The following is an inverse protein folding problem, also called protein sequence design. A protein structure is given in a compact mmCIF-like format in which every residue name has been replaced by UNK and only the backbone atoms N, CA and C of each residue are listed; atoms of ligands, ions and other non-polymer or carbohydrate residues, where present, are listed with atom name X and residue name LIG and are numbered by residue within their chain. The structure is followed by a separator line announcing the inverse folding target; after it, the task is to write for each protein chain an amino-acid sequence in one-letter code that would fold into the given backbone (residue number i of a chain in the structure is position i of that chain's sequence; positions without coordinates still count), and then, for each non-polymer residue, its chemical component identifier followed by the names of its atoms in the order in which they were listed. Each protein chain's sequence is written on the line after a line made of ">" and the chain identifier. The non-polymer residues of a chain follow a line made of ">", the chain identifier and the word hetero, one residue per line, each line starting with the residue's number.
data_IF_478499772007
#
_entry.id   IF_478499772007
#
_cell.length_a   1.000
_cell.length_b   1.000
_cell.length_c   1.000
_cell.angle_alpha   90.00
_cell.angle_beta   90.00
_cell.angle_gamma   90.00
#
_symmetry.space_group_name_H-M   'P 1'
#
loop_
_entity.id
_entity.type
_entity.pdbx_description
1 polymer ?
#
# COMPACT_ATOMS: atom_id res chain seq x y z
N UNK A 1 -4.62 -25.83 17.86
CA UNK A 1 -4.38 -25.40 17.07
C UNK A 1 -4.41 -25.95 15.56
N UNK A 2 -3.77 -27.03 15.32
CA UNK A 2 -4.18 -28.03 14.56
C UNK A 2 -5.78 -28.67 14.33
N UNK A 3 -6.50 -28.73 14.75
CA UNK A 3 -8.33 -28.84 15.02
C UNK A 3 -8.63 -27.55 14.39
N UNK A 4 -8.29 -26.63 14.69
CA UNK A 4 -8.52 -25.07 14.56
C UNK A 4 -8.65 -24.60 12.90
N UNK A 5 -7.60 -24.93 12.53
CA UNK A 5 -6.82 -25.04 10.97
C UNK A 5 -7.53 -26.08 9.68
N UNK A 6 -7.89 -27.29 10.35
CA UNK A 6 -8.89 -28.19 9.62
C UNK A 6 -10.16 -27.81 9.72
N UNK A 7 -10.88 -27.21 10.43
CA UNK A 7 -12.32 -26.70 10.72
C UNK A 7 -12.14 -25.59 10.08
N UNK A 8 -11.08 -25.03 9.67
CA UNK A 8 -11.33 -23.22 8.98
C UNK A 8 -11.16 -23.89 7.36
N UNK A 9 -10.23 -25.16 7.01
CA UNK A 9 -10.56 -25.89 5.42
C UNK A 9 -11.76 -26.28 5.13
N UNK A 10 -12.57 -26.88 6.44
CA UNK A 10 -13.87 -27.18 6.44
C UNK A 10 -15.10 -26.20 5.77
N UNK A 11 -14.55 -25.68 6.59
CA UNK A 11 -15.67 -24.01 6.74
C UNK A 11 -15.41 -23.11 4.89
N UNK A 12 -14.05 -23.20 4.61
CA UNK A 12 -13.93 -22.98 3.46
C UNK A 12 -14.70 -23.44 2.59
N UNK A 13 -14.60 -24.85 2.45
CA UNK A 13 -15.02 -25.53 1.32
C UNK A 13 -16.69 -25.96 1.60
N UNK A 14 -17.50 -25.58 2.31
CA UNK A 14 -18.85 -24.88 2.54
C UNK A 14 -19.20 -24.04 1.82
N UNK A 15 -18.26 -22.95 2.53
CA UNK A 15 -18.15 -21.49 1.66
C UNK A 15 -18.64 -21.88 0.23
N UNK A 16 -17.49 -22.41 -0.40
CA UNK A 16 -17.43 -22.89 -2.02
C UNK A 16 -18.53 -23.29 -2.80
N UNK A 17 -19.09 -24.52 -1.92
CA UNK A 17 -19.73 -25.47 -2.35
C UNK A 17 -21.08 -24.25 -2.32
N UNK A 18 -21.07 -23.78 -1.18
CA UNK A 18 -22.79 -22.72 -1.36
C UNK A 18 -22.43 -21.52 -2.40
N UNK A 19 -21.23 -21.45 -2.83
CA UNK A 19 -21.17 -20.41 -3.88
C UNK A 19 -21.44 -20.96 -5.05
N UNK A 20 -20.77 -22.22 -5.30
CA UNK A 20 -21.10 -23.07 -6.54
C UNK A 20 -22.41 -23.56 -6.83
N UNK A 21 -23.84 -23.67 -5.84
CA UNK A 21 -25.45 -23.47 -6.17
C UNK A 21 -25.53 -22.66 -7.31
N UNK A 22 -25.62 -21.24 -7.26
CA UNK A 22 -25.29 -20.13 -7.91
C UNK A 22 -24.63 -19.91 -8.66
N UNK A 23 -23.44 -20.42 -9.26
CA UNK A 23 -22.36 -19.86 -10.14
C UNK A 23 -21.64 -21.06 -10.07
N UNK A 24 -21.24 -21.34 -11.63
CA UNK A 24 -20.27 -22.29 -12.53
C UNK A 24 -18.92 -22.46 -11.54
N UNK A 25 -18.65 -21.31 -11.42
CA UNK A 25 -17.12 -21.39 -10.76
C UNK A 25 -16.51 -20.62 -9.72
N UNK A 26 -15.75 -20.59 -8.72
CA UNK A 26 -15.28 -19.57 -7.89
C UNK A 26 -13.78 -19.80 -7.64
N UNK A 27 -13.33 -18.97 -8.04
CA UNK A 27 -12.04 -18.76 -7.58
C UNK A 27 -11.79 -18.44 -6.22
N UNK A 28 -10.52 -19.51 -5.71
CA UNK A 28 -9.89 -19.11 -4.32
C UNK A 28 -8.66 -18.24 -4.69
N UNK A 29 -8.51 -17.39 -3.55
CA UNK A 29 -7.51 -16.16 -3.75
C UNK A 29 -7.10 -16.62 -2.21
N UNK A 30 -5.68 -16.96 -1.82
CA UNK A 30 -5.13 -17.97 -0.76
C UNK A 30 -3.99 -17.45 -0.95
N UNK A 31 -3.06 -16.89 0.54
CA UNK A 31 -1.60 -17.32 0.51
C UNK A 31 -1.12 -18.30 0.56
N UNK A 32 0.32 -18.47 0.08
CA UNK A 32 0.92 -19.48 0.00
C UNK A 32 1.77 -19.04 1.23
N UNK A 33 1.87 -18.46 2.22
CA UNK A 33 2.69 -18.96 3.65
C UNK A 33 3.39 -20.29 4.26
N UNK A 34 4.40 -20.19 4.61
CA UNK A 34 5.44 -21.27 5.06
C UNK A 34 5.02 -20.76 6.71
N UNK A 35 5.42 -22.39 7.13
CA UNK A 35 4.90 -21.97 8.73
C UNK A 35 3.57 -22.19 8.94
N UNK A 36 3.57 -22.32 10.53
CA UNK A 36 2.30 -22.58 11.20
C UNK A 36 1.24 -21.43 11.61
N UNK A 37 2.01 -19.79 11.55
CA UNK A 37 0.96 -18.64 11.77
C UNK A 37 0.87 -18.35 10.08
N UNK A 38 -0.27 -17.99 9.50
CA UNK A 38 -1.11 -17.92 8.99
C UNK A 38 -1.21 -16.44 8.66
N UNK A 39 -1.17 -16.24 9.95
CA UNK A 39 -1.93 -14.60 10.06
C UNK A 39 -0.70 -13.52 10.07
N UNK A 40 -0.07 -13.61 8.88
CA UNK A 40 1.05 -12.42 9.15
C UNK A 40 0.53 -11.41 8.03
N UNK A 41 0.97 -9.89 8.49
CA UNK A 41 0.95 -9.06 7.47
C UNK A 41 0.85 -8.70 5.89
N UNK A 42 2.08 -10.03 5.83
CA UNK A 42 2.27 -10.48 3.68
C UNK A 42 1.11 -11.20 3.44
N UNK A 43 0.65 -12.31 4.58
CA UNK A 43 -0.59 -12.60 3.96
C UNK A 43 -1.95 -12.19 3.69
N UNK A 44 -2.05 -10.83 4.11
CA UNK A 44 -3.65 -10.34 3.94
C UNK A 44 -3.00 -9.26 2.82
N UNK A 45 -1.86 -8.86 2.69
CA UNK A 45 -1.09 -8.02 1.20
C UNK A 45 -1.41 -8.88 0.02
N UNK A 46 -0.60 -10.18 0.26
CA UNK A 46 -1.22 -10.76 -1.04
C UNK A 46 -2.34 -11.23 -1.33
N UNK A 47 -3.03 -11.52 -0.45
CA UNK A 47 -4.40 -11.81 -0.98
C UNK A 47 -5.53 -10.74 -1.54
N UNK A 48 -5.41 -9.30 -0.66
CA UNK A 48 -5.72 -8.21 -1.03
C UNK A 48 -5.09 -7.73 -2.49
N UNK A 49 -3.90 -7.89 -2.62
CA UNK A 49 -3.26 -7.41 -3.95
C UNK A 49 -3.79 -8.37 -5.54
N UNK A 50 -3.87 -9.98 -5.17
CA UNK A 50 -4.08 -10.41 -6.16
C UNK A 50 -5.83 -10.68 -6.13
N UNK A 51 -6.59 -10.00 -5.11
CA UNK A 51 -7.66 -9.45 -5.65
C UNK A 51 -7.78 -8.43 -6.44
N UNK A 52 -7.51 -7.67 -6.25
CA UNK A 52 -7.20 -6.06 -7.50
C UNK A 52 -6.60 -6.70 -8.85
N UNK A 53 -5.24 -6.94 -8.60
CA UNK A 53 -4.93 -7.91 -10.19
C UNK A 53 -6.18 -8.76 -10.65
N UNK A 54 -6.50 -9.60 -10.13
CA UNK A 54 -7.61 -10.18 -10.36
C UNK A 54 -8.74 -9.16 -11.09
N UNK A 55 -9.61 -8.21 -10.61
CA UNK A 55 -10.84 -7.28 -10.87
C UNK A 55 -10.33 -6.01 -11.94
N UNK A 56 -9.26 -5.96 -12.20
CA UNK A 56 -8.45 -5.87 -13.59
C UNK A 56 -8.79 -6.45 -14.88
N UNK A 57 -9.00 -7.96 -14.91
CA UNK A 57 -9.41 -8.85 -15.49
C UNK A 57 -10.59 -9.23 -15.62
N UNK A 58 -11.10 -9.39 -14.29
CA UNK A 58 -12.39 -10.42 -14.23
C UNK A 58 -13.53 -9.47 -13.86
N UNK A 59 -14.62 -9.64 -14.28
CA UNK A 59 -15.66 -8.66 -13.70
C UNK A 59 -16.57 -9.69 -12.30
N UNK A 60 -16.45 -9.14 -11.60
CA UNK A 60 -17.19 -10.34 -9.97
C UNK A 60 -17.97 -8.62 -8.96
N UNK A 61 -19.20 -9.55 -8.75
CA UNK A 61 -19.37 -8.37 -7.63
C UNK A 61 -19.34 -9.07 -6.09
N UNK A 62 -19.06 -8.25 -5.18
CA UNK A 62 -18.98 -8.32 -4.08
C UNK A 62 -18.15 -9.23 -3.29
N UNK A 63 -16.87 -9.26 -3.61
CA UNK A 63 -15.65 -9.67 -2.73
C UNK A 63 -15.86 -9.37 -1.59
N UNK A 64 -15.53 -10.83 -0.47
CA UNK A 64 -15.54 -10.58 0.68
C UNK A 64 -14.02 -10.91 1.10
N UNK A 65 -13.46 -10.54 2.01
CA UNK A 65 -12.52 -11.44 2.09
C UNK A 65 -12.33 -12.22 3.90
N UNK A 66 -12.24 -13.30 3.96
CA UNK A 66 -12.48 -14.15 5.27
C UNK A 66 -11.30 -14.77 5.87
N UNK A 67 -11.29 -14.04 7.10
CA UNK A 67 -10.42 -14.09 8.07
C UNK A 67 -10.36 -15.37 8.58
N UNK A 68 -9.56 -16.71 9.29
CA UNK A 68 -9.28 -18.02 9.59
C UNK A 68 -8.25 -17.84 10.36
N UNK A 69 -7.70 -19.07 11.01
CA UNK A 69 -6.82 -19.85 11.68
C UNK A 69 -6.29 -20.00 10.21
N UNK A 70 -6.25 -21.15 9.04
CA UNK A 70 -5.49 -21.07 8.06
C UNK A 70 -5.54 -19.98 7.23
N UNK A 71 -5.63 -18.39 7.54
CA UNK A 71 -4.89 -17.62 6.76
C UNK A 71 -6.12 -16.93 6.40
N UNK A 72 -6.08 -15.68 5.96
CA UNK A 72 -6.96 -15.10 5.48
C UNK A 72 -7.29 -15.31 3.65
N UNK A 73 -8.34 -15.28 3.33
CA UNK A 73 -8.80 -15.77 1.48
C UNK A 73 -9.56 -14.72 1.00
N UNK A 74 -10.18 -14.85 -0.15
CA UNK A 74 -10.80 -14.08 -1.10
C UNK A 74 -11.70 -14.83 -1.95
N UNK A 75 -13.17 -15.31 -1.87
CA UNK A 75 -13.66 -16.75 -2.37
C UNK A 75 -14.57 -15.27 -3.70
N UNK A 76 -14.39 -15.41 -4.81
CA UNK A 76 -14.18 -14.81 -6.22
C UNK A 76 -15.42 -15.86 -7.39
N UNK A 77 -16.57 -15.63 -6.98
CA UNK A 77 -17.51 -16.05 -7.99
C UNK A 77 -17.40 -15.80 -9.60
N UNK A 78 -17.25 -16.43 -10.39
CA UNK A 78 -17.27 -16.32 -11.86
C UNK A 78 -18.36 -16.69 -12.88
N UNK A 79 -18.65 -16.25 -13.97
CA UNK A 79 -19.50 -16.72 -14.49
C UNK A 79 -18.88 -17.12 -16.02
N UNK A 80 -17.62 -17.44 -16.26
CA UNK A 80 -16.85 -17.97 -17.17
C UNK A 80 -17.47 -19.58 -17.31
N UNK A 81 -17.56 -20.30 -18.72
CA UNK A 81 -17.34 -21.39 -18.72
C UNK A 81 -16.81 -22.54 -19.29
N UNK A 82 -15.48 -22.11 -18.96
CA UNK A 82 -14.30 -23.13 -19.00
C UNK A 82 -13.58 -23.10 -17.73
N UNK A 83 -13.57 -24.02 -16.83
CA UNK A 83 -12.68 -24.50 -16.14
C UNK A 83 -11.70 -24.43 -16.03
N UNK A 84 -10.84 -25.25 -17.17
CA UNK A 84 -9.38 -25.24 -17.35
C UNK A 84 -8.96 -23.90 -18.17
N UNK A 85 -9.10 -23.65 -19.00
CA UNK A 85 -8.91 -22.40 -19.34
C UNK A 85 -9.21 -21.11 -18.40
N UNK A 86 -9.72 -21.22 -17.16
CA UNK A 86 -9.21 -20.39 -16.14
C UNK A 86 -8.38 -20.71 -15.45
N UNK A 87 -8.11 -22.15 -15.31
CA UNK A 87 -6.88 -22.65 -14.44
C UNK A 87 -5.74 -22.27 -14.61
N UNK A 88 -5.93 -22.30 -16.07
CA UNK A 88 -4.55 -22.14 -17.20
C UNK A 88 -4.42 -20.47 -16.90
N UNK A 89 -5.23 -19.50 -16.57
CA UNK A 89 -4.89 -18.29 -16.61
C UNK A 89 -4.54 -17.92 -15.10
N UNK A 90 -5.08 -18.65 -14.33
CA UNK A 90 -4.27 -18.22 -12.98
C UNK A 90 -2.94 -18.88 -12.33
N UNK A 91 -2.96 -19.78 -13.47
CA UNK A 91 -1.16 -20.46 -13.39
C UNK A 91 -0.11 -19.32 -14.35
N UNK A 92 -1.15 -18.78 -15.00
CA UNK A 92 -0.10 -17.92 -15.81
C UNK A 92 0.14 -16.39 -14.53
N UNK A 93 -0.69 -16.27 -14.38
CA UNK A 93 -0.66 -15.07 -13.32
C UNK A 93 0.31 -15.45 -11.70
N UNK A 94 0.25 -16.98 -11.30
CA UNK A 94 1.06 -17.76 -10.30
C UNK A 94 2.19 -17.36 -11.00
N UNK A 95 2.86 -17.67 -12.25
CA UNK A 95 4.28 -17.48 -12.86
C UNK A 95 4.59 -16.63 -13.10
N UNK A 96 3.94 -15.37 -13.48
CA UNK A 96 4.52 -13.85 -14.04
C UNK A 96 4.26 -12.85 -13.45
N UNK A 97 3.53 -13.27 -12.49
CA UNK A 97 3.43 -11.93 -11.48
C UNK A 97 4.94 -11.94 -10.59
N UNK A 98 5.66 -10.97 -10.01
CA UNK A 98 6.91 -11.03 -9.02
C UNK A 98 6.43 -11.60 -7.83
N UNK A 99 5.32 -11.83 -7.20
CA UNK A 99 5.00 -12.15 -5.98
C UNK A 99 4.01 -13.62 -6.35
N UNK A 100 3.69 -13.80 -7.41
CA UNK A 100 2.81 -14.93 -7.77
C UNK A 100 3.06 -16.21 -7.32
N UNK A 101 4.40 -16.50 -6.65
CA UNK A 101 4.88 -17.75 -5.78
C UNK A 101 4.24 -17.55 -5.43
N UNK A 102 3.96 -16.85 -4.36
CA UNK A 102 3.66 -16.92 -2.72
C UNK A 102 1.45 -16.34 -2.41
N UNK A 103 1.24 -16.77 -3.95
CA UNK A 103 -0.18 -17.25 -3.98
C UNK A 103 -0.47 -18.04 -4.57
N UNK A 104 -1.73 -18.43 -3.99
CA UNK A 104 -2.34 -19.55 -4.77
C UNK A 104 -3.59 -19.82 -4.82
N UNK A 105 -3.90 -19.37 -6.29
CA UNK A 105 -5.08 -19.39 -7.21
C UNK A 105 -5.64 -20.49 -7.64
N UNK A 106 -6.85 -21.22 -6.49
CA UNK A 106 -7.70 -22.08 -7.44
C UNK A 106 -9.10 -22.02 -7.78
N UNK A 107 -8.68 -22.90 -9.10
CA UNK A 107 -9.99 -22.78 -9.50
C UNK A 107 -11.50 -23.97 -8.77
N UNK A 108 -12.38 -23.75 -8.62
CA UNK A 108 -12.80 -24.59 -8.58
C UNK A 108 -14.78 -24.95 -8.98
N UNK A 109 -14.91 -25.91 -9.41
CA UNK A 109 -16.46 -26.37 -10.25
C UNK A 109 -17.61 -27.07 -9.22
N UNK A 110 -18.81 -27.16 -9.73
CA UNK A 110 -19.21 -28.15 -9.12
C UNK A 110 -19.16 -29.54 -8.30
N UNK A 111 -17.88 -29.90 -9.13
CA UNK A 111 -17.54 -31.17 -8.75
C UNK A 111 -16.52 -30.59 -7.25
N UNK A 112 -16.51 -32.06 -6.05
CA UNK A 112 -15.77 -32.23 -4.92
C UNK A 112 -14.10 -31.59 -5.62
N UNK A 113 -13.57 -31.70 -6.35
CA UNK A 113 -12.35 -31.64 -6.05
C UNK A 113 -11.56 -30.15 -7.29
N UNK A 114 -10.66 -28.94 -6.52
CA UNK A 114 -10.60 -28.21 -7.59
C UNK A 114 -9.76 -28.82 -9.02
N UNK A 115 -9.50 -28.07 -9.66
CA UNK A 115 -8.54 -27.98 -11.13
C UNK A 115 -6.68 -28.33 -10.57
N UNK A 116 -6.27 -29.24 -10.40
CA UNK A 116 -4.76 -29.22 -10.25
C UNK A 116 -3.76 -28.82 -11.18
N UNK A 117 -2.95 -28.40 -11.29
CA UNK A 117 -1.68 -28.81 -12.28
C UNK A 117 -1.51 -29.52 -13.33
N UNK A 118 -1.64 -31.03 -12.29
CA UNK A 118 -1.62 -31.97 -12.87
C UNK A 118 -2.63 -32.69 -13.89
N UNK A 119 -3.59 -31.91 -13.56
CA UNK A 119 -5.43 -32.42 -14.48
C UNK A 119 -4.95 -31.21 -16.05
N UNK A 120 -3.89 -30.16 -15.80
CA UNK A 120 -3.76 -29.79 -17.33
C UNK A 120 -2.26 -29.94 -17.86
N UNK A 121 -1.45 -31.04 -17.14
CA UNK A 121 -0.29 -31.71 -17.83
C UNK A 121 0.89 -30.41 -17.44
N UNK A 122 0.75 -29.63 -16.76
CA UNK A 122 1.35 -28.29 -16.27
C UNK A 122 2.65 -29.14 -15.00
N UNK A 123 3.60 -28.47 -15.32
CA UNK A 123 4.80 -29.21 -14.10
C UNK A 123 4.31 -28.02 -12.50
N UNK A 124 4.79 -29.28 -11.45
CA UNK A 124 4.54 -28.69 -10.24
C UNK A 124 5.34 -27.34 -9.52
N UNK A 125 5.06 -26.63 -8.73
CA UNK A 125 5.30 -25.65 -8.02
C UNK A 125 7.02 -25.62 -7.64
N UNK A 126 7.75 -24.83 -8.19
CA UNK A 126 9.41 -25.00 -7.69
C UNK A 126 9.11 -24.75 -5.94
N UNK A 127 10.37 -25.02 -5.12
CA UNK A 127 10.56 -24.26 -3.99
C UNK A 127 11.02 -23.21 -4.10
N UNK A 128 10.88 -21.86 -2.82
CA UNK A 128 11.13 -21.04 -3.14
C UNK A 128 12.52 -21.17 -2.84
N UNK A 129 13.58 -21.40 -2.49
CA UNK A 129 14.96 -21.68 -2.06
C UNK A 129 15.45 -22.77 -2.83
N UNK A 130 15.00 -23.55 -3.76
CA UNK A 130 15.73 -24.33 -4.95
C UNK A 130 15.03 -24.86 -5.89
N UNK A 131 15.53 -25.43 -6.79
CA UNK A 131 15.02 -26.19 -7.51
C UNK A 131 13.91 -27.19 -7.66
N UNK A 132 13.97 -28.08 -6.84
CA UNK A 132 13.18 -29.01 -6.35
C UNK A 132 11.82 -28.56 -6.52
N UNK A 133 10.88 -29.50 -6.97
CA UNK A 133 9.31 -29.28 -6.26
C UNK A 133 8.80 -28.86 -5.10
N UNK A 134 8.39 -27.76 -4.89
CA UNK A 134 7.73 -27.85 -3.39
C UNK A 134 7.26 -29.04 -2.48
N UNK A 135 6.60 -29.60 -3.22
CA UNK A 135 5.56 -30.68 -2.32
C UNK A 135 7.45 -31.75 -1.75
N UNK A 136 7.93 -32.13 -2.65
CA UNK A 136 8.96 -32.79 -2.61
C UNK A 136 9.74 -31.85 -1.09
N UNK A 137 10.09 -30.95 -1.35
CA UNK A 137 11.05 -29.97 0.20
C UNK A 137 10.34 -29.89 1.57
N UNK A 138 8.68 -29.61 1.47
CA UNK A 138 7.83 -29.78 2.08
C UNK A 138 8.09 -31.07 2.93
N UNK A 139 7.60 -32.43 2.42
CA UNK A 139 7.51 -33.65 2.82
C UNK A 139 9.15 -34.01 3.06
N UNK A 140 9.95 -33.65 2.84
CA UNK A 140 11.41 -33.70 3.53
C UNK A 140 11.97 -32.86 4.50
N UNK A 141 10.99 -31.72 4.62
CA UNK A 141 11.25 -31.09 5.47
C UNK A 141 13.02 -30.15 4.92
N UNK A 142 13.31 -30.18 3.92
CA UNK A 142 14.50 -29.83 2.91
C UNK A 142 14.79 -28.44 3.75
N UNK A 143 14.13 -27.34 4.39
CA UNK A 143 14.73 -25.83 4.56
C UNK A 143 13.93 -25.99 5.65
N UNK A 144 14.68 -24.72 6.29
CA UNK A 144 14.12 -23.67 7.61
C UNK A 144 12.72 -23.16 7.40
N UNK A 145 11.81 -23.54 8.03
CA UNK A 145 10.60 -22.50 7.95
C UNK A 145 10.96 -21.19 8.26
N UNK A 146 12.20 -20.87 9.05
CA UNK A 146 12.33 -19.31 9.27
C UNK A 146 13.07 -18.77 7.49
N UNK A 147 13.35 -19.28 6.92
CA UNK A 147 14.29 -19.22 5.78
C UNK A 147 12.98 -19.01 4.51
N UNK A 148 12.20 -19.55 4.60
CA UNK A 148 11.55 -19.99 4.08
C UNK A 148 10.34 -18.74 4.00
N UNK A 149 9.98 -18.23 5.01
CA UNK A 149 9.23 -17.17 5.99
C UNK A 149 10.13 -15.95 5.57
N UNK A 150 11.46 -15.78 6.24
CA UNK A 150 11.93 -14.30 5.35
C UNK A 150 12.17 -14.11 4.00
N UNK A 151 12.49 -15.56 3.18
CA UNK A 151 12.43 -15.09 1.74
C UNK A 151 10.95 -14.52 1.41
N UNK A 152 10.20 -14.99 2.02
CA UNK A 152 9.06 -14.30 1.46
C UNK A 152 8.60 -12.93 1.66
N UNK A 153 9.12 -12.43 2.99
CA UNK A 153 9.29 -11.29 3.66
C UNK A 153 10.15 -9.84 2.91
N UNK A 154 11.00 -10.54 2.58
CA UNK A 154 12.14 -10.10 1.34
C UNK A 154 11.79 -9.88 0.14
N UNK A 155 11.56 -10.72 -0.87
CA UNK A 155 10.50 -10.62 -1.83
C UNK A 155 9.21 -9.82 -1.80
N UNK A 156 8.20 -9.51 -0.72
CA UNK A 156 7.40 -9.05 -0.46
C UNK A 156 7.84 -7.35 -0.22
N UNK A 157 8.71 -6.86 1.03
CA UNK A 157 9.57 -5.84 0.63
C UNK A 157 10.07 -5.13 -0.30
N UNK A 158 10.90 -5.98 -0.77
CA UNK A 158 11.15 -5.79 -2.35
C UNK A 158 10.03 -5.12 -3.44
N UNK A 159 9.22 -5.76 -3.55
CA UNK A 159 7.92 -5.59 -4.26
C UNK A 159 7.54 -4.39 -4.11
N UNK A 160 7.11 -4.34 -2.34
CA UNK A 160 6.60 -2.82 -1.95
C UNK A 160 7.20 -1.73 -2.29
N UNK A 161 8.84 -1.76 -1.96
CA UNK A 161 9.26 -1.26 -2.18
C UNK A 161 9.42 -0.15 -3.50
N UNK A 162 9.60 -0.94 -4.81
CA UNK A 162 9.11 -0.93 -6.13
C UNK A 162 8.00 0.15 -6.32
N UNK A 163 6.95 -0.28 -5.57
CA UNK A 163 5.65 0.06 -5.63
C UNK A 163 5.48 1.51 -4.84
N UNK A 164 6.13 1.52 -3.88
CA UNK A 164 5.58 2.89 -3.24
C UNK A 164 6.62 3.91 -3.62
N UNK A 165 7.66 3.69 -3.75
CA UNK A 165 8.54 4.15 -4.77
C UNK A 165 8.02 5.29 -6.00
N UNK A 166 7.75 4.31 -6.61
CA UNK A 166 6.92 4.74 -7.43
C UNK A 166 5.88 5.65 -7.43
N UNK A 167 4.80 5.20 -6.70
CA UNK A 167 3.61 6.26 -6.66
C UNK A 167 4.02 7.69 -5.68
N UNK A 168 5.56 7.52 -4.84
CA UNK A 168 6.05 8.64 -4.02
C UNK A 168 6.42 9.61 -5.48
N UNK A 169 6.94 9.23 -6.09
CA UNK A 169 7.44 9.78 -6.84
C UNK A 169 6.38 10.67 -8.38
N UNK A 170 5.78 9.88 -8.75
CA UNK A 170 4.45 10.07 -9.44
C UNK A 170 3.35 11.02 -8.82
N UNK A 171 3.10 11.09 -7.46
CA UNK A 171 2.50 11.51 -6.45
C UNK A 171 2.99 12.95 -6.26
N UNK A 172 4.39 13.42 -6.17
CA UNK A 172 5.33 14.59 -6.65
C UNK A 172 4.90 14.87 -7.77
N UNK A 173 5.90 14.62 -8.87
CA UNK A 173 5.60 15.11 -10.16
C UNK A 173 4.13 15.52 -10.82
N UNK A 174 3.22 14.86 -10.32
CA UNK A 174 1.63 14.73 -10.57
C UNK A 174 1.40 16.65 -9.69
N UNK A 175 1.64 17.06 -8.77
CA UNK A 175 1.75 18.08 -7.80
C UNK A 175 2.74 19.03 -8.75
N UNK A 176 4.04 18.51 -9.27
CA UNK A 176 4.71 19.42 -9.77
C UNK A 176 3.94 19.94 -11.59
N UNK A 177 3.50 19.36 -11.70
CA UNK A 177 3.38 19.52 -13.30
C UNK A 177 1.83 20.38 -13.38
N UNK A 178 1.18 20.19 -12.32
CA UNK A 178 -0.24 20.90 -12.47
C UNK A 178 -0.13 22.33 -12.67
N UNK A 179 -0.54 22.88 -14.11
CA UNK A 179 -0.28 23.99 -14.00
C UNK A 179 -1.52 24.93 -13.70
N UNK A 180 -2.14 25.93 -13.47
CA UNK A 180 -2.66 26.80 -12.84
C UNK A 180 -3.26 26.75 -11.22
N UNK A 181 -2.04 26.08 -10.47
CA UNK A 181 -2.32 26.13 -9.38
C UNK A 181 -1.79 27.87 -8.43
N UNK A 182 -2.43 28.31 -7.21
CA UNK A 182 -2.21 28.92 -6.47
C UNK A 182 -1.25 29.73 -5.97
N UNK A 183 0.07 30.35 -7.10
CA UNK A 183 1.28 31.19 -6.18
C UNK A 183 2.25 29.70 -6.39
N UNK A 184 1.89 28.50 -6.58
CA UNK A 184 3.08 27.63 -6.29
C UNK A 184 3.77 27.27 -7.75
N UNK A 185 5.18 26.75 -7.79
CA UNK A 185 5.76 26.49 -8.99
C UNK A 185 5.06 25.65 -9.42
N UNK A 186 5.10 25.42 -11.37
CA UNK A 186 4.13 24.64 -11.76
C UNK A 186 5.29 24.23 -13.06
N UNK A 187 4.62 23.28 -14.01
CA UNK A 187 5.29 23.07 -15.49
C UNK A 187 6.08 24.69 -16.36
N UNK A 188 5.01 25.73 -16.12
CA UNK A 188 5.34 26.66 -17.07
C UNK A 188 5.41 28.14 -16.00
N UNK A 189 5.66 28.03 -15.00
CA UNK A 189 5.36 29.05 -14.03
C UNK A 189 6.57 28.91 -12.65
N UNK A 190 6.82 30.41 -11.90
CA UNK A 190 7.63 30.41 -10.75
C UNK A 190 6.58 30.43 -9.59
N UNK A 191 5.38 30.69 -10.23
CA UNK A 191 4.15 31.52 -9.13
C UNK A 191 4.86 32.27 -8.43
N UNK A 192 4.55 32.64 -7.51
CA UNK A 192 4.95 33.34 -5.87
C UNK A 192 6.29 33.80 -6.10
N UNK A 193 7.40 32.56 -6.68
CA UNK A 193 8.53 32.47 -6.00
C UNK A 193 9.82 33.35 -6.96
N UNK A 194 10.44 34.36 -6.65
CA UNK A 194 11.95 34.58 -7.46
C UNK A 194 12.74 33.57 -7.19
N UNK A 195 12.69 32.64 -6.08
CA UNK A 195 14.32 31.96 -5.95
C UNK A 195 13.71 30.10 -6.30
N UNK A 196 13.18 29.91 -6.98
CA UNK A 196 12.81 28.54 -7.37
C UNK A 196 11.97 28.88 -8.56
N UNK A 197 12.03 27.80 -9.42
CA UNK A 197 11.41 27.57 -10.88
C UNK A 197 11.26 25.41 -10.95
N UNK A 198 10.47 24.91 -12.05
CA UNK A 198 10.31 23.77 -12.45
C UNK A 198 11.56 23.22 -12.03
N UNK A 199 12.80 23.59 -12.65
CA UNK A 199 13.92 22.36 -12.62
C UNK A 199 14.39 22.07 -11.22
N UNK A 200 14.55 23.23 -10.88
CA UNK A 200 14.74 22.95 -9.00
C UNK A 200 14.07 22.08 -8.51
N UNK A 201 12.68 22.16 -8.28
CA UNK A 201 11.90 21.61 -7.98
C UNK A 201 12.08 20.06 -8.58
N UNK A 202 12.28 19.64 -9.73
CA UNK A 202 12.87 18.39 -10.09
C UNK A 202 13.92 17.88 -9.52
N UNK A 203 15.24 19.10 -9.54
CA UNK A 203 16.39 18.18 -8.33
C UNK A 203 15.87 17.78 -7.27
N UNK A 204 15.28 19.01 -6.20
CA UNK A 204 14.69 18.70 -5.23
C UNK A 204 13.97 17.17 -5.16
N UNK A 205 13.22 16.67 -5.62
CA UNK A 205 12.35 15.83 -5.71
C UNK A 205 13.53 14.54 -5.79
N UNK A 206 14.13 14.49 -6.67
CA UNK A 206 15.34 13.58 -6.35
C UNK A 206 15.98 13.08 -5.35
N UNK A 207 16.46 14.60 -4.57
CA UNK A 207 16.82 13.66 -3.14
C UNK A 207 15.44 13.01 -2.36
N UNK A 208 14.43 13.92 -2.31
CA UNK A 208 13.33 13.54 -1.12
C UNK A 208 12.87 12.39 -1.44
N UNK A 209 12.64 12.11 -2.35
CA UNK A 209 12.09 10.59 -2.90
C UNK A 209 12.23 8.93 -2.00
N UNK A 210 13.44 8.81 -2.06
CA UNK A 210 14.22 7.99 -1.15
C UNK A 210 14.16 7.84 0.26
N UNK A 211 14.02 9.18 0.61
CA UNK A 211 13.63 9.82 2.18
C UNK A 211 12.28 9.14 2.39
N UNK A 212 11.48 9.01 1.88
CA UNK A 212 9.58 9.59 1.70
C UNK A 212 10.13 7.75 1.58
N UNK A 213 10.36 7.08 0.75
CA UNK A 213 10.50 5.33 0.72
C UNK A 213 10.55 5.13 2.27
N UNK A 214 12.22 5.70 2.51
CA UNK A 214 12.69 5.48 3.90
C UNK A 214 11.39 5.59 5.76
N UNK A 215 10.65 6.43 5.12
CA UNK A 215 9.55 6.58 6.30
C UNK A 215 8.63 6.26 5.73
N UNK A 216 7.94 6.03 4.95
CA UNK A 216 7.47 4.53 4.64
C UNK A 216 7.88 3.10 5.18
N UNK A 217 8.86 3.05 5.25
CA UNK A 217 9.33 1.24 5.49
C UNK A 217 9.25 1.04 7.57
N UNK A 218 10.00 2.68 7.98
CA UNK A 218 9.72 2.94 9.40
C UNK A 218 8.46 2.51 9.30
N UNK A 219 7.09 3.33 8.74
CA UNK A 219 5.54 3.18 9.60
C UNK A 219 5.52 1.60 9.37
N UNK A 220 6.02 0.62 8.01
CA UNK A 220 5.82 -0.59 8.13
C UNK A 220 6.51 -1.42 8.92
N UNK A 221 7.61 -1.24 9.48
CA UNK A 221 8.19 -1.92 10.22
C UNK A 221 8.26 -1.84 11.65
N UNK A 222 7.31 -0.69 12.27
CA UNK A 222 6.81 -0.38 13.65
C UNK A 222 5.99 -1.17 14.32
N UNK A 223 6.27 -1.55 15.59
CA UNK A 223 4.89 -1.79 16.44
C UNK A 223 4.19 -0.90 17.01
N UNK A 224 4.89 0.33 17.64
CA UNK A 224 3.91 1.36 18.48
C UNK A 224 3.99 2.54 17.61
N UNK A 225 2.36 3.03 17.22
CA UNK A 225 1.98 3.96 16.51
C UNK A 225 2.46 5.43 17.41
N UNK A 226 2.41 5.56 18.85
CA UNK A 226 2.67 6.56 19.83
C UNK A 226 3.89 6.98 19.23
N UNK A 227 5.26 6.29 19.06
CA UNK A 227 6.66 7.12 19.07
C UNK A 227 6.71 6.98 17.96
N UNK A 228 5.93 6.63 16.70
CA UNK A 228 6.76 6.46 15.48
C UNK A 228 6.82 7.75 14.62
N UNK A 229 6.32 9.36 15.11
CA UNK A 229 6.37 9.99 14.69
C UNK A 229 7.51 11.02 15.34
N UNK A 230 8.39 10.64 16.54
CA UNK A 230 9.69 10.62 17.15
C UNK A 230 10.41 10.10 16.20
N UNK A 231 10.78 8.71 16.36
CA UNK A 231 11.41 7.69 15.74
C UNK A 231 11.59 8.01 13.99
N UNK A 232 10.59 8.71 13.78
CA UNK A 232 10.71 9.06 12.10
C UNK A 232 11.39 10.50 11.89
N UNK A 233 11.41 11.33 12.93
CA UNK A 233 11.70 12.51 12.82
C UNK A 233 13.18 13.27 12.24
N UNK A 234 14.24 12.19 13.06
CA UNK A 234 15.56 12.26 12.50
C UNK A 234 15.60 12.39 11.00
N UNK A 235 15.27 11.43 10.30
CA UNK A 235 15.74 11.09 9.10
C UNK A 235 14.49 12.39 7.94
N UNK A 236 13.50 12.26 8.70
CA UNK A 236 12.49 13.84 7.69
C UNK A 236 13.51 15.09 7.78
N UNK A 237 14.43 15.22 9.02
CA UNK A 237 15.27 16.45 8.95
C UNK A 237 16.31 16.07 8.25
N UNK A 238 16.88 15.01 8.11
CA UNK A 238 17.86 14.41 7.04
C UNK A 238 17.51 15.12 5.66
N UNK A 239 16.32 14.81 5.30
CA UNK A 239 15.48 15.06 3.83
C UNK A 239 15.52 16.38 3.58
N UNK A 240 15.23 17.05 4.59
CA UNK A 240 15.07 18.51 4.71
C UNK A 240 16.42 19.10 4.36
N UNK A 241 17.48 18.83 5.18
CA UNK A 241 18.80 19.60 4.86
C UNK A 241 19.73 19.17 3.27
N UNK A 242 19.89 17.71 3.49
CA UNK A 242 19.81 17.32 1.75
C UNK A 242 19.35 18.06 0.74
N UNK A 243 17.82 18.40 1.14
CA UNK A 243 17.45 19.09 -0.11
C UNK A 243 17.73 20.46 -0.19
N UNK A 244 17.65 21.23 0.72
CA UNK A 244 18.44 22.56 0.98
C UNK A 244 19.82 22.48 0.87
N UNK A 245 20.72 21.52 0.91
CA UNK A 245 22.13 21.65 0.09
C UNK A 245 21.93 21.31 -1.44
N UNK A 246 20.97 20.08 -1.92
CA UNK A 246 21.27 20.40 -3.42
C UNK A 246 20.53 21.38 -4.21
N UNK A 247 19.59 22.29 -3.33
CA UNK A 247 18.97 23.45 -3.84
C UNK A 247 19.71 24.62 -3.46
N UNK A 248 20.90 24.61 -2.53
CA UNK A 248 21.99 25.72 -2.58
C UNK A 248 21.00 26.97 -1.34
N UNK A 249 20.10 26.52 -0.08
CA UNK A 249 19.60 26.98 0.76
C UNK A 249 18.03 27.00 0.44
N UNK A 250 17.68 26.98 -0.50
CA UNK A 250 16.08 27.68 -1.19
C UNK A 250 14.95 26.09 -1.05
N UNK A 251 14.21 26.31 -0.40
CA UNK A 251 13.17 25.37 0.50
C UNK A 251 12.10 25.48 -0.86
N UNK A 252 12.37 24.13 -1.67
CA UNK A 252 11.32 23.34 -2.13
C UNK A 252 10.19 22.74 -1.81
N UNK A 253 10.54 21.99 -1.19
CA UNK A 253 9.52 21.31 -0.22
C UNK A 253 9.34 20.59 0.93
N UNK A 254 10.19 21.68 2.04
CA UNK A 254 9.76 21.63 3.54
C UNK A 254 8.63 21.26 3.77
N UNK A 255 7.82 21.84 3.41
CA UNK A 255 6.11 21.35 3.55
C UNK A 255 5.60 19.86 2.85
N UNK A 256 6.16 19.83 1.97
CA UNK A 256 5.82 18.58 1.39
C UNK A 256 6.40 17.32 2.17
N UNK A 257 7.56 17.45 2.29
CA UNK A 257 8.31 16.10 3.49
C UNK A 257 7.53 16.14 4.51
N UNK A 258 7.19 16.78 5.52
CA UNK A 258 6.08 17.04 6.42
C UNK A 258 4.85 16.06 6.21
N UNK A 259 4.18 16.83 5.43
CA UNK A 259 2.94 16.11 4.94
C UNK A 259 2.64 15.17 4.27
N UNK A 260 3.81 14.39 3.36
CA UNK A 260 3.78 13.60 2.60
C UNK A 260 4.41 12.42 3.62
N UNK A 261 5.78 12.58 4.39
CA UNK A 261 6.07 12.03 5.43
C UNK A 261 5.43 11.27 6.68
N UNK A 262 3.91 12.01 6.87
CA UNK A 262 3.39 11.89 7.95
C UNK A 262 2.39 10.63 6.95
N UNK A 263 2.23 11.18 5.93
CA UNK A 263 1.00 10.16 4.95
C UNK A 263 1.83 8.91 4.98
N UNK A 264 3.17 8.73 3.90
CA UNK A 264 3.50 7.77 3.88
C UNK A 264 3.94 6.78 5.58
N UNK A 265 4.11 7.06 6.74
CA UNK A 265 4.79 6.86 7.46
C UNK A 265 3.31 5.82 7.91
N UNK A 266 2.29 7.17 8.25
CA UNK A 266 0.70 6.13 7.92
C UNK A 266 0.65 4.91 7.41
N UNK A 267 0.67 4.93 6.35
CA UNK A 267 -0.23 4.35 5.38
C UNK A 267 1.21 2.66 5.39
N UNK A 268 2.11 2.97 5.61
CA UNK A 268 3.44 1.69 6.14
C UNK A 268 2.90 1.16 7.16
N UNK A 269 2.36 1.93 8.22
CA UNK A 269 2.03 1.34 9.49
C UNK A 269 0.55 0.84 9.54
N UNK A 270 -0.25 0.87 8.56
CA UNK A 270 -1.53 0.64 8.23
C UNK A 270 -1.65 -0.20 7.21
N UNK A 271 -0.56 -0.51 6.46
CA UNK A 271 -0.66 -2.11 5.81
C UNK A 271 0.14 -3.30 6.71
N UNK A 272 0.96 -2.58 7.68
CA UNK A 272 1.61 -3.98 8.49
C UNK A 272 0.58 -4.19 9.47
N UNK A 273 -0.35 -3.35 9.81
CA UNK A 273 -0.76 -4.14 10.88
C UNK A 273 -2.54 -3.97 10.23
N UNK A 274 -2.53 -4.46 9.02
CA UNK A 274 -3.88 -4.95 8.47
C UNK A 274 -4.89 -3.48 8.06
N UNK A 275 -4.69 -2.85 8.75
CA UNK A 275 -5.99 -1.93 9.04
C UNK A 275 -6.65 -1.26 7.67
N UNK A 276 -7.43 -0.77 8.20
CA UNK A 276 -8.39 -0.05 7.13
C UNK A 276 -7.72 1.32 6.03
N UNK A 277 -8.56 1.71 5.24
CA UNK A 277 -7.71 3.04 4.51
C UNK A 277 -7.97 4.20 5.08
N UNK A 278 -9.19 4.40 6.50
CA UNK A 278 -9.28 5.40 6.86
C UNK A 278 -8.44 5.59 8.17
N UNK A 279 -8.22 4.84 8.75
CA UNK A 279 -7.41 4.76 9.52
C UNK A 279 -5.82 5.52 9.18
N UNK A 280 -5.51 5.60 8.30
CA UNK A 280 -4.27 6.28 7.98
C UNK A 280 -4.22 7.58 7.89
N UNK A 281 -5.86 8.40 8.48
CA UNK A 281 -5.71 9.88 8.82
C UNK A 281 -6.03 9.70 10.33
N UNK A 282 -6.60 8.78 11.25
CA UNK A 282 -6.87 8.46 12.78
C UNK A 282 -5.24 8.51 13.02
N UNK A 283 -4.00 7.39 12.44
CA UNK A 283 -3.24 6.96 13.01
C UNK A 283 -2.09 8.78 13.15
N UNK A 284 -2.53 9.45 11.69
CA UNK A 284 -1.86 10.81 11.81
C UNK A 284 -1.70 11.75 12.62
N UNK A 285 -3.37 11.66 13.38
CA UNK A 285 -3.80 12.34 14.54
C UNK A 285 -3.06 12.01 15.44
N UNK A 286 -3.30 10.35 15.96
CA UNK A 286 -2.62 10.07 16.60
C UNK A 286 -1.22 10.86 17.31
N UNK A 287 -0.12 10.11 16.07
CA UNK A 287 1.14 10.30 15.73
C UNK A 287 1.41 11.68 16.16
N UNK A 288 0.64 13.16 15.72
CA UNK A 288 0.73 14.19 15.71
C UNK A 288 -0.18 14.85 17.02
N UNK A 289 -0.77 14.33 17.86
CA UNK A 289 -1.88 14.65 19.17
C UNK A 289 -0.87 15.54 20.06
N UNK A 290 0.79 15.65 20.16
CA UNK A 290 1.60 16.41 21.04
C UNK A 290 2.23 17.38 19.77
N UNK A 291 1.61 17.21 18.73
CA UNK A 291 2.72 18.60 17.56
C UNK A 291 2.45 20.15 18.28
N UNK A 292 1.59 20.30 18.93
CA UNK A 292 1.22 21.84 19.44
C UNK A 292 2.34 22.44 20.55
N UNK A 293 2.86 21.32 21.24
CA UNK A 293 3.83 21.57 22.34
C UNK A 293 4.99 22.18 21.45
N UNK A 294 5.48 22.08 20.09
CA UNK A 294 6.33 22.38 19.36
C UNK A 294 5.99 23.65 19.09
N UNK A 295 4.79 24.72 19.13
CA UNK A 295 4.67 25.94 19.08
C UNK A 295 5.06 26.81 20.70
N UNK A 296 5.22 26.19 21.47
CA UNK A 296 5.15 26.85 22.89
C UNK A 296 6.88 27.14 23.05
N UNK A 297 7.52 26.67 21.47
CA UNK A 297 9.51 26.83 21.48
C UNK A 297 9.34 27.92 20.85
N UNK A 298 10.45 29.10 21.00
CA UNK A 298 11.16 29.92 19.55
C UNK A 298 10.55 29.87 18.42
N UNK A 299 9.82 30.71 17.56
CA UNK A 299 9.40 30.42 16.14
C UNK A 299 10.43 30.46 15.51
N UNK A 300 10.39 29.36 14.74
CA UNK A 300 11.99 29.52 13.91
C UNK A 300 10.86 28.93 12.02
N UNK A 301 10.13 29.40 11.85
CA UNK A 301 9.65 29.05 10.86
C UNK A 301 8.26 30.29 10.58
N UNK A 302 7.47 30.73 9.49
CA UNK A 302 6.59 31.70 9.00
C UNK A 302 5.41 30.94 9.51
N UNK A 303 5.33 29.68 9.34
CA UNK A 303 3.86 28.90 10.45
C UNK A 303 3.82 29.06 11.33
N UNK A 304 5.12 28.92 12.45
CA UNK A 304 4.97 29.01 13.70
C UNK A 304 4.58 30.63 14.48
N UNK A 305 5.41 31.60 13.23
CA UNK A 305 4.81 33.11 13.52
C UNK A 305 2.92 33.39 12.79
N UNK A 306 2.62 32.95 12.02
CA UNK A 306 1.25 33.01 11.84
C UNK A 306 0.39 32.45 12.69
N UNK A 307 0.77 31.01 13.75
CA UNK A 307 0.12 30.87 14.51
C UNK A 307 0.12 31.58 15.60
N UNK A 308 0.95 32.16 16.09
CA UNK A 308 1.38 32.91 17.29
C UNK A 308 0.69 34.14 17.17
N UNK A 309 0.67 34.82 16.04
CA UNK A 309 -0.14 35.95 15.76
C UNK A 309 -1.46 35.99 15.21
N UNK A 310 -2.12 35.18 14.82
CA UNK A 310 -3.45 34.87 14.29
C UNK A 310 -3.92 33.44 14.35
N UNK A 311 -3.13 32.61 15.20
CA UNK A 311 -4.18 31.34 15.63
C UNK A 311 -4.46 30.53 14.34
N UNK A 312 -3.43 30.83 13.44
CA UNK A 312 -3.44 29.98 12.28
C UNK A 312 -2.91 28.72 12.10
N UNK A 313 -2.83 27.65 12.38
CA UNK A 313 -2.41 26.30 13.21
C UNK A 313 -1.93 25.77 11.32
N UNK A 314 -2.12 26.28 10.39
CA UNK A 314 -1.81 25.54 9.26
C UNK A 314 -1.62 24.25 9.02
N UNK A 315 -0.12 23.77 8.49
CA UNK A 315 0.01 22.18 7.92
C UNK A 315 -0.12 21.37 9.71
N UNK A 316 0.26 21.85 10.94
CA UNK A 316 0.19 21.14 11.81
C UNK A 316 -0.83 21.04 12.49
N UNK A 317 -2.00 21.94 12.03
CA UNK A 317 -3.31 22.07 12.61
C UNK A 317 -3.98 20.72 11.64
N UNK A 318 -3.89 20.88 10.21
CA UNK A 318 -4.08 19.73 9.25
C UNK A 318 -3.90 18.35 10.24
N UNK A 319 -2.35 17.89 10.23
CA UNK A 319 -1.91 16.52 10.60
C UNK A 319 -2.50 16.40 12.28
N UNK A 320 -2.87 17.13 13.22
CA UNK A 320 -3.78 17.15 14.33
C UNK A 320 -4.71 16.64 14.02
N UNK A 321 -5.55 16.92 13.17
CA UNK A 321 -6.80 16.54 12.71
C UNK A 321 -6.93 15.54 11.72
N UNK A 322 -6.19 15.04 11.70
CA UNK A 322 -6.28 13.66 10.83
C UNK A 322 -5.90 14.20 9.49
N UNK A 323 -5.76 15.51 8.85
CA UNK A 323 -5.97 15.86 7.55
C UNK A 323 -7.33 16.25 6.67
N UNK A 324 -7.90 16.74 7.28
CA UNK A 324 -9.60 16.76 6.74
C UNK A 324 -9.53 17.55 5.70
N UNK A 325 -8.93 18.51 5.21
CA UNK A 325 -8.85 19.31 3.86
C UNK A 325 -8.34 17.83 2.98
N UNK A 326 -7.24 17.25 3.19
CA UNK A 326 -6.90 15.98 1.94
C UNK A 326 -8.34 14.89 2.21
N UNK A 327 -9.01 15.03 3.19
CA UNK A 327 -10.29 13.58 3.71
C UNK A 327 -11.69 14.33 2.29
N UNK A 328 -11.55 15.46 2.66
CA UNK A 328 -12.52 16.24 1.61
C UNK A 328 -12.24 15.97 0.15
N UNK A 329 -10.96 16.75 -0.43
CA UNK A 329 -10.12 16.99 -1.44
C UNK A 329 -10.69 15.19 -2.04
N UNK A 330 -9.94 14.14 -1.41
CA UNK A 330 -10.24 12.36 -1.66
C UNK A 330 -11.48 12.27 -1.80
N UNK A 331 -12.34 12.73 -1.27
CA UNK A 331 -14.16 12.35 -1.20
C UNK A 331 -14.56 12.77 -2.85
N UNK A 332 -13.99 13.92 -3.22
CA UNK A 332 -14.70 14.53 -4.29
C UNK A 332 -13.86 13.95 -5.63
N UNK A 333 -12.31 13.77 -5.23
CA UNK A 333 -11.46 12.51 -6.68
C UNK A 333 -12.08 11.18 -6.70
N UNK A 334 -12.46 10.70 -5.64
CA UNK A 334 -13.47 9.35 -5.65
C UNK A 334 -14.63 9.48 -6.27
N UNK A 335 -15.46 10.08 -6.81
CA UNK A 335 -16.57 10.11 -7.56
C UNK A 335 -16.21 10.74 -9.00
N UNK A 336 -14.65 10.42 -9.28
CA UNK A 336 -14.23 10.58 -10.64
C UNK A 336 -13.89 9.45 -11.41
N UNK A 337 -14.22 9.41 -12.91
CA UNK A 337 -13.95 8.38 -13.32
C UNK A 337 -12.02 8.41 -13.49
N UNK A 338 -11.61 8.73 -13.66
CA UNK A 338 -10.20 9.41 -13.55
C UNK A 338 -9.71 10.61 -13.25
N UNK A 339 -8.61 10.22 -12.66
CA UNK A 339 -7.44 11.14 -11.73
C UNK A 339 -7.27 12.01 -13.20
N UNK A 340 -7.37 13.39 -13.24
CA UNK A 340 -6.27 14.06 -14.32
C UNK A 340 -6.57 15.48 -13.71
N UNK A 341 -5.82 16.70 -14.85
CA UNK A 341 -5.49 17.63 -14.41
C UNK A 341 -6.83 18.33 -14.17
N UNK A 342 -7.76 18.31 -14.84
CA UNK A 342 -9.06 18.90 -14.58
C UNK A 342 -10.04 18.64 -12.91
N UNK A 343 -10.04 17.34 -12.70
CA UNK A 343 -10.42 16.90 -11.69
C UNK A 343 -9.43 17.52 -10.17
N UNK A 344 -7.74 17.33 -10.62
CA UNK A 344 -6.95 17.93 -9.62
C UNK A 344 -7.47 19.52 -9.19
N UNK A 345 -7.67 20.32 -10.59
CA UNK A 345 -7.85 21.65 -10.46
C UNK A 345 -8.99 22.01 -9.79
N UNK A 346 -10.62 21.02 -10.03
CA UNK A 346 -11.49 21.04 -9.04
C UNK A 346 -11.65 20.80 -7.60
N UNK A 347 -10.95 19.55 -7.21
CA UNK A 347 -10.80 19.63 -5.70
C UNK A 347 -9.76 20.82 -5.42
N UNK A 348 -8.74 21.14 -5.90
CA UNK A 348 -7.86 22.78 -5.28
C UNK A 348 -9.48 23.98 -5.36
N UNK A 349 -10.09 24.18 -6.47
CA UNK A 349 -11.36 24.78 -5.81
C UNK A 349 -12.29 24.67 -4.27
N UNK A 350 -12.20 23.58 -3.99
CA UNK A 350 -13.38 22.78 -2.81
C UNK A 350 -12.34 23.04 -2.02
N UNK A 351 -11.09 23.16 -1.85
CA UNK A 351 -10.39 23.48 -0.92
C UNK A 351 -10.07 24.77 -0.36
N UNK A 352 -10.62 26.21 -1.41
CA UNK A 352 -10.33 27.44 -1.13
C UNK A 352 -11.60 28.21 -1.10
N UNK A 353 -12.56 27.71 -1.66
CA UNK A 353 -14.37 27.82 -1.47
C UNK A 353 -15.06 27.84 0.15
#
# INVERSE_FOLDING_TARGET
>A
MIDSILSSREQKLIQIQNLLQSHELVISVKSNIPGSNKNISEAYLLVRLFHVELSKMLIFKKPSMTESADGPYFLIPIKHSDPKEMKMMMISIENTHPLGRFIDLDVHQHSDASISREDLGVPPRKCYLCEHDAHFCSRNQTHDIQDLVTYVKENVSAYLNDQILSMIDQAILTELELDDKFGLVSKTSSGSHEDMDYHLMLKAKEIIVPYLLRLFMKGYESFELAHLLEESRPLGIEAELEMLKATNGINCYKGLIFMLGLTVISSGYALSHNQKFHEIFTNISVMTKDIFKEFDMKPKTFGMEAYRTHQIKGARGEAYLGLPSVQIALKELLHLSKLNDIALRVALKELIL
#
